data_IF_610674244343
#
_entry.id   IF_610674244343
#
_cell.length_a   1.000
_cell.length_b   1.000
_cell.length_c   1.000
_cell.angle_alpha   90.00
_cell.angle_beta   90.00
_cell.angle_gamma   90.00
#
_symmetry.space_group_name_H-M   'P 1'
#
loop_
_entity.id
_entity.type
_entity.pdbx_description
1 polymer ?
#
# COMPACT_ATOMS: atom_id res chain seq x y z
N UNK A 1 -17.42 -11.57 2.05
CA UNK A 1 -16.13 -10.64 1.48
C UNK A 1 -15.62 -9.51 1.57
N UNK A 2 -14.83 -8.99 2.11
CA UNK A 2 -14.73 -7.42 2.25
C UNK A 2 -13.29 -7.33 1.09
N UNK A 3 -13.36 -6.33 0.32
CA UNK A 3 -12.13 -5.58 -0.51
C UNK A 3 -11.55 -4.65 -0.07
N UNK A 4 -10.05 -4.74 0.31
CA UNK A 4 -10.18 -3.57 1.05
C UNK A 4 -8.65 -2.46 -0.10
N UNK A 5 -8.93 -1.82 -0.57
CA UNK A 5 -8.14 -1.07 -1.76
C UNK A 5 -7.37 -0.43 -1.30
N UNK A 6 -6.33 -0.50 0.04
CA UNK A 6 -5.20 0.25 0.75
C UNK A 6 -6.32 1.53 1.78
N UNK A 7 -4.82 1.70 2.37
CA UNK A 7 -5.17 3.05 3.68
C UNK A 7 -5.59 2.66 4.98
N UNK A 8 -4.97 1.38 5.00
CA UNK A 8 -5.72 0.56 6.43
C UNK A 8 -4.77 1.27 7.37
N UNK A 9 -3.77 1.67 7.40
CA UNK A 9 -3.21 2.47 8.43
C UNK A 9 -2.57 3.32 7.38
N UNK A 10 -2.12 4.72 8.68
CA UNK A 10 -1.80 5.66 8.27
C UNK A 10 -0.25 6.09 8.79
N UNK A 11 0.75 6.50 8.04
CA UNK A 11 2.36 6.95 8.44
C UNK A 11 2.39 7.91 9.58
N UNK A 12 1.38 9.26 9.32
CA UNK A 12 1.64 10.06 10.28
C UNK A 12 1.50 10.21 11.48
N UNK A 13 2.28 10.76 12.25
CA UNK A 13 2.47 11.15 14.10
C UNK A 13 0.89 12.08 14.38
N UNK A 14 0.64 12.09 15.50
CA UNK A 14 -0.46 12.51 16.19
C UNK A 14 -0.53 14.54 15.94
N UNK A 15 -1.44 14.98 15.17
CA UNK A 15 -1.68 16.44 14.94
C UNK A 15 -0.80 16.53 13.63
N UNK A 16 -0.49 15.66 12.97
CA UNK A 16 0.25 15.69 11.78
C UNK A 16 -0.59 15.92 10.11
N UNK A 17 -1.94 14.93 10.16
CA UNK A 17 -2.49 14.69 9.25
C UNK A 17 -4.33 14.88 10.10
N UNK A 18 -4.26 14.26 11.11
CA UNK A 18 -5.32 14.78 11.68
C UNK A 18 -5.60 14.29 13.70
N UNK A 19 -6.38 14.93 14.00
CA UNK A 19 -6.01 14.96 15.63
C UNK A 19 -7.71 13.56 16.63
N UNK A 20 -7.00 12.97 16.56
CA UNK A 20 -7.72 11.50 17.20
C UNK A 20 -7.66 11.64 19.16
N UNK A 21 -7.32 12.92 19.50
CA UNK A 21 -7.01 12.97 20.61
C UNK A 21 -8.47 13.08 21.71
N UNK A 22 -9.46 13.86 20.85
CA UNK A 22 -11.08 14.32 21.22
C UNK A 22 -11.66 12.56 21.57
N UNK A 23 -11.11 11.83 20.66
CA UNK A 23 -12.00 10.44 20.55
C UNK A 23 -11.24 9.40 21.21
N UNK A 24 -10.26 9.82 21.86
CA UNK A 24 -9.38 8.74 22.70
C UNK A 24 -8.30 7.56 21.25
N UNK A 25 -8.44 8.20 19.68
CA UNK A 25 -7.69 7.72 19.21
C UNK A 25 -6.51 8.50 18.76
N UNK A 26 -5.73 8.26 19.78
CA UNK A 26 -4.29 8.59 19.58
C UNK A 26 -3.64 7.68 18.77
N UNK A 27 -2.54 8.28 18.09
CA UNK A 27 -1.49 7.43 17.13
C UNK A 27 -0.18 7.10 18.09
N UNK A 28 0.06 5.37 17.96
CA UNK A 28 1.15 4.91 18.54
C UNK A 28 1.93 4.11 17.23
N UNK A 29 3.18 4.43 16.98
CA UNK A 29 3.85 5.28 17.85
C UNK A 29 3.16 6.93 17.75
N UNK A 30 3.40 8.06 18.45
CA UNK A 30 2.85 8.88 18.33
C UNK A 30 3.46 10.23 17.19
N UNK A 31 4.67 9.70 16.63
CA UNK A 31 5.60 10.52 15.75
C UNK A 31 4.91 9.30 14.21
N UNK A 32 5.58 10.15 13.24
CA UNK A 32 6.37 9.09 11.86
C UNK A 32 6.39 8.21 12.14
N UNK A 33 6.02 6.62 11.05
CA UNK A 33 6.47 5.47 11.49
C UNK A 33 7.56 5.13 10.14
N UNK A 34 8.76 4.86 10.47
CA UNK A 34 9.46 5.01 9.27
C UNK A 34 10.47 3.60 10.00
N UNK A 35 10.03 2.74 10.73
CA UNK A 35 10.80 1.56 10.51
C UNK A 35 10.32 0.47 10.90
N UNK A 36 10.36 -0.93 10.89
CA UNK A 36 9.21 -1.90 10.54
C UNK A 36 8.71 -2.07 12.23
N UNK A 37 9.52 -1.92 13.43
CA UNK A 37 8.96 -1.64 14.87
C UNK A 37 7.81 -1.35 15.02
N UNK A 38 7.88 0.85 14.34
CA UNK A 38 7.05 1.26 14.43
C UNK A 38 5.85 0.76 13.19
N UNK A 39 6.14 0.30 12.17
CA UNK A 39 4.90 -0.21 11.45
C UNK A 39 4.64 -1.26 12.20
N UNK A 40 4.76 -2.07 12.47
CA UNK A 40 4.21 -3.12 13.96
C UNK A 40 3.13 -2.73 14.78
N UNK A 41 3.71 -1.52 15.76
CA UNK A 41 3.24 -0.71 16.62
C UNK A 41 2.15 -0.43 15.98
N UNK A 42 1.71 -0.02 14.46
CA UNK A 42 0.74 1.14 14.45
C UNK A 42 -0.34 -0.05 14.02
N UNK A 43 0.02 -1.18 13.09
CA UNK A 43 -0.50 -1.82 12.83
C UNK A 43 -1.38 -2.56 14.28
N UNK A 44 -0.50 -2.60 15.28
CA UNK A 44 -1.33 -3.49 16.56
C UNK A 44 -2.16 -2.51 16.89
N UNK A 45 -1.75 -1.43 16.83
CA UNK A 45 -2.70 -0.12 17.54
C UNK A 45 -4.30 -0.11 16.71
N UNK A 46 -4.04 -0.35 15.73
CA UNK A 46 -5.85 -0.24 14.68
C UNK A 46 -6.29 -1.74 14.50
N UNK A 47 -5.67 -2.61 14.99
CA UNK A 47 -5.56 -4.36 15.41
C UNK A 47 -6.58 -4.05 16.84
N UNK A 48 -6.34 -2.68 17.62
CA UNK A 48 -7.48 -3.18 19.15
C UNK A 48 -8.74 -2.49 18.49
N UNK A 49 -8.84 -2.01 18.11
CA UNK A 49 -9.98 -1.78 17.73
C UNK A 49 -11.28 -2.93 17.52
N UNK A 50 -12.79 -2.65 17.98
CA UNK A 50 -12.79 -4.23 18.17
C UNK A 50 -13.98 -4.81 17.26
N UNK A 51 -14.69 -3.26 16.34
CA UNK A 51 -15.53 -3.98 15.20
C UNK A 51 -14.29 -4.44 14.01
N UNK A 52 -13.43 -3.49 14.15
CA UNK A 52 -12.36 -4.01 12.93
C UNK A 52 -11.90 -5.49 13.44
N UNK A 53 -11.55 -5.97 14.52
CA UNK A 53 -10.80 -7.03 15.23
C UNK A 53 -12.43 -8.19 14.53
N UNK A 54 -14.00 -7.85 14.69
CA UNK A 54 -15.03 -8.67 14.25
C UNK A 54 -15.24 -8.86 12.86
N UNK A 55 -14.91 -7.78 12.26
CA UNK A 55 -14.71 -7.70 10.93
C UNK A 55 -14.01 -8.74 9.83
N UNK A 56 -12.19 -8.69 10.98
CA UNK A 56 -11.53 -9.62 10.25
C UNK A 56 -12.01 -11.06 10.71
N UNK A 57 -12.79 -11.24 11.77
CA UNK A 57 -13.01 -12.69 12.51
C UNK A 57 -14.42 -13.16 11.69
N UNK A 58 -14.81 -12.38 10.97
CA UNK A 58 -16.08 -12.51 9.87
C UNK A 58 -16.48 -13.31 8.80
N UNK A 59 -15.68 -12.22 8.03
CA UNK A 59 -15.18 -12.10 6.47
C UNK A 59 -14.04 -12.23 6.30
N UNK A 60 -13.63 -13.17 5.30
CA UNK A 60 -12.64 -13.35 4.35
C UNK A 60 -12.27 -11.80 3.04
N UNK A 61 -10.89 -11.14 3.23
CA UNK A 61 -10.69 -10.33 2.95
C UNK A 61 -10.03 -10.25 1.73
N UNK A 62 -9.80 -9.59 1.07
CA UNK A 62 -9.12 -9.53 -0.48
C UNK A 62 -8.47 -7.80 -0.36
N UNK A 63 -7.03 -7.67 0.26
CA UNK A 63 -6.25 -6.67 0.14
C UNK A 63 -5.57 -6.30 -0.50
N UNK A 64 -5.38 -4.67 -0.94
CA UNK A 64 -4.27 -4.00 -1.73
C UNK A 64 -3.50 -3.15 -0.40
N UNK A 65 -2.57 -2.73 -1.03
CA UNK A 65 -1.97 -1.27 -0.03
C UNK A 65 -2.46 -0.37 -1.35
N UNK A 66 -2.31 1.01 -0.66
CA UNK A 66 -2.29 2.29 -1.29
C UNK A 66 -1.06 2.86 -0.68
N UNK A 67 -0.78 3.83 -0.79
CA UNK A 67 0.49 5.16 -0.40
C UNK A 67 0.57 4.84 1.14
N UNK A 68 -0.25 5.37 1.75
CA UNK A 68 -0.20 5.04 3.58
C UNK A 68 0.42 4.10 4.33
N UNK A 69 0.34 2.54 3.75
CA UNK A 69 0.70 1.57 4.35
C UNK A 69 2.23 1.82 4.23
N UNK A 70 3.13 2.48 3.38
CA UNK A 70 4.04 3.02 3.42
C UNK A 70 4.75 4.95 4.00
N UNK A 71 4.16 5.60 2.87
CA UNK A 71 4.09 6.96 3.35
C UNK A 71 3.88 7.59 2.28
N UNK A 72 2.62 8.83 2.29
CA UNK A 72 1.90 9.47 1.57
C UNK A 72 2.92 9.89 0.36
N UNK A 73 1.87 9.88 -0.88
CA UNK A 73 2.27 9.37 -2.28
C UNK A 73 3.64 8.67 -2.96
N UNK A 74 3.51 7.78 -2.20
CA UNK A 74 4.74 6.73 -2.37
C UNK A 74 4.77 6.20 -3.90
N UNK A 75 6.06 5.81 -4.01
CA UNK A 75 5.98 5.57 -5.89
C UNK A 75 7.53 4.51 -5.46
N UNK A 76 7.74 3.52 -6.90
CA UNK A 76 8.47 2.89 -6.53
C UNK A 76 10.33 3.14 -5.89
N UNK A 77 10.61 4.09 -6.13
CA UNK A 77 12.08 4.91 -5.71
C UNK A 77 11.60 5.84 -4.55
N UNK A 78 10.42 6.02 -4.27
CA UNK A 78 10.82 7.19 -3.13
C UNK A 78 9.35 7.31 -2.71
N UNK A 79 8.68 8.17 -1.52
CA UNK A 79 7.48 8.98 -1.48
C UNK A 79 7.37 10.26 -1.28
N UNK A 80 6.66 11.19 -1.18
CA UNK A 80 6.37 12.57 -0.89
C UNK A 80 6.71 12.53 0.32
N UNK A 81 6.11 11.96 1.26
CA UNK A 81 6.35 11.60 2.88
C UNK A 81 7.55 11.25 3.01
N UNK A 82 8.70 11.13 2.71
CA UNK A 82 10.01 10.87 2.97
C UNK A 82 10.78 11.47 2.85
N UNK A 83 11.91 12.18 3.93
CA UNK A 83 12.35 12.94 4.32
C UNK A 83 14.07 12.98 4.44
N UNK A 84 14.75 13.67 4.53
CA UNK A 84 16.10 13.90 4.89
C UNK A 84 15.86 13.45 6.14
N UNK A 85 16.84 12.70 6.75
CA UNK A 85 17.03 12.00 8.07
C UNK A 85 16.45 10.47 8.06
N UNK A 86 15.50 10.02 7.59
CA UNK A 86 14.24 9.20 7.59
C UNK A 86 15.36 7.57 6.99
N UNK A 87 16.44 7.53 6.31
CA UNK A 87 17.47 6.54 6.13
C UNK A 87 16.86 6.39 4.56
N UNK A 88 17.74 5.53 4.17
CA UNK A 88 17.43 4.95 2.65
C UNK A 88 15.86 4.64 2.22
N UNK A 89 15.16 5.25 1.55
CA UNK A 89 13.36 4.75 1.10
C UNK A 89 13.28 2.87 0.85
N UNK A 90 14.73 2.48 0.59
CA UNK A 90 14.37 0.94 0.39
C UNK A 90 14.53 0.28 0.98
N UNK A 91 15.00 1.01 2.82
CA UNK A 91 14.83 -0.04 3.88
C UNK A 91 13.37 0.06 4.45
N UNK A 92 12.92 2.04 4.77
CA UNK A 92 11.36 1.87 4.93
C UNK A 92 10.73 1.42 3.96
N UNK A 93 10.43 1.37 3.07
CA UNK A 93 9.39 0.67 1.95
C UNK A 93 9.75 -1.10 2.45
N UNK A 94 10.81 -1.75 2.24
CA UNK A 94 11.25 -2.94 2.71
C UNK A 94 10.52 -3.88 4.35
N UNK A 95 10.48 -2.30 5.17
CA UNK A 95 9.98 -2.45 6.54
C UNK A 95 8.27 -2.10 6.54
N UNK A 96 7.51 -1.39 5.93
CA UNK A 96 6.54 -1.48 5.29
C UNK A 96 5.67 -2.28 4.79
N UNK A 97 6.31 -3.19 3.85
CA UNK A 97 5.41 -4.15 3.09
C UNK A 97 6.07 -5.52 3.77
N UNK A 98 6.98 -5.73 4.56
CA UNK A 98 7.11 -6.66 5.48
C UNK A 98 6.22 -6.61 6.76
N UNK A 99 5.72 -5.43 7.45
CA UNK A 99 4.29 -5.35 8.64
C UNK A 99 3.60 -5.63 7.58
N UNK A 100 2.90 -5.06 6.28
CA UNK A 100 1.70 -5.47 5.42
C UNK A 100 1.43 -6.87 5.38
N UNK A 101 2.54 -7.74 5.47
CA UNK A 101 1.82 -8.75 4.88
C UNK A 101 2.38 -10.10 6.48
N UNK A 102 2.67 -8.99 7.40
CA UNK A 102 2.69 -10.09 9.29
C UNK A 102 1.21 -9.54 9.29
N UNK A 103 0.75 -8.75 9.11
CA UNK A 103 -0.89 -8.11 9.87
C UNK A 103 -1.95 -8.57 8.66
N UNK A 104 -1.63 -8.76 7.77
CA UNK A 104 -3.10 -8.33 6.41
C UNK A 104 -2.70 -9.80 5.98
N UNK A 105 -4.09 -11.01 5.39
CA UNK A 105 -4.27 -11.79 4.80
C UNK A 105 -3.95 -11.96 4.00
N UNK A 106 -2.22 -12.06 3.36
CA UNK A 106 -1.77 -11.77 2.06
C UNK A 106 -0.52 -12.77 2.13
N UNK A 107 -0.17 -13.60 1.08
CA UNK A 107 1.02 -14.18 0.99
C UNK A 107 2.21 -13.64 0.27
N UNK A 108 3.52 -13.74 0.92
CA UNK A 108 4.98 -13.04 0.43
C UNK A 108 4.88 -14.15 -0.94
N UNK A 109 5.97 -12.95 -1.46
CA UNK A 109 6.44 -13.40 -3.07
C UNK A 109 7.08 -14.45 -2.58
N UNK A 110 7.09 -15.48 -3.61
CA UNK A 110 8.16 -16.72 -3.27
C UNK A 110 9.53 -16.10 -3.52
N UNK A 111 9.72 -14.91 -3.85
CA UNK A 111 11.48 -14.51 -3.65
C UNK A 111 11.14 -13.45 -2.76
N UNK A 112 12.72 -13.45 -2.27
CA UNK A 112 12.67 -12.57 -1.28
C UNK A 112 12.85 -10.97 -2.25
N UNK A 113 12.43 -9.78 -1.92
CA UNK A 113 12.61 -8.76 -2.61
C UNK A 113 11.75 -8.88 -3.72
N UNK A 114 10.73 -9.54 -4.14
CA UNK A 114 9.91 -9.48 -5.11
C UNK A 114 8.70 -8.92 -4.07
N UNK A 115 8.03 -7.80 -4.33
CA UNK A 115 7.11 -6.97 -4.13
C UNK A 115 5.99 -7.47 -4.61
N UNK A 116 6.12 -8.03 -5.77
CA UNK A 116 4.78 -8.66 -6.35
C UNK A 116 3.48 -9.10 -5.37
N UNK A 117 2.60 -7.96 -5.58
CA UNK A 117 1.22 -8.38 -5.02
C UNK A 117 0.19 -8.08 -5.47
N UNK A 118 -0.23 -7.71 -6.65
CA UNK A 118 -1.18 -8.03 -8.03
C UNK A 118 -1.35 -9.51 -8.48
N UNK A 119 -2.82 -9.74 -7.98
CA UNK A 119 -3.24 -10.99 -8.29
C UNK A 119 -4.72 -10.84 -8.92
N UNK A 120 -4.71 -11.63 -9.26
CA UNK A 120 -6.51 -11.85 -9.65
C UNK A 120 -7.38 -13.23 -8.84
N UNK A 121 -8.60 -13.01 -9.01
CA UNK A 121 -9.93 -14.09 -8.30
C UNK A 121 -10.53 -14.12 -9.03
N UNK A 122 -11.01 -15.26 -9.74
CA UNK A 122 -11.74 -15.42 -10.27
C UNK A 122 -13.47 -16.25 -9.20
N UNK A 123 -14.51 -15.89 -9.75
CA UNK A 123 -16.05 -15.59 -9.16
C UNK A 123 -16.76 -16.46 -9.72
N UNK A 124 -16.79 -17.96 -10.32
CA UNK A 124 -17.72 -18.88 -11.16
C UNK A 124 -17.50 -17.40 -12.05
N UNK A 125 -18.54 -17.81 -13.18
CA UNK A 125 -18.50 -17.13 -14.45
C UNK A 125 -18.86 -15.80 -14.51
N UNK A 126 -19.25 -14.99 -13.38
CA UNK A 126 -19.69 -13.45 -12.81
C UNK A 126 -18.76 -12.54 -12.79
N UNK A 127 -17.50 -13.09 -12.09
CA UNK A 127 -16.45 -11.78 -11.97
C UNK A 127 -15.29 -12.35 -11.63
N UNK A 128 -14.33 -11.45 -12.49
CA UNK A 128 -12.72 -11.95 -12.39
C UNK A 128 -12.32 -10.48 -11.66
N UNK A 129 -11.73 -10.41 -10.74
CA UNK A 129 -11.16 -9.39 -9.37
C UNK A 129 -9.92 -9.38 -9.42
N UNK A 130 -9.41 -7.93 -10.29
CA UNK A 130 -7.83 -7.94 -10.66
C UNK A 130 -7.42 -7.13 -9.52
N UNK A 131 -6.66 -7.61 -8.68
CA UNK A 131 -5.93 -6.48 -7.73
C UNK A 131 -4.04 -5.95 -7.95
N UNK A 132 -4.32 -4.84 -8.33
CA UNK A 132 -3.22 -4.33 -9.05
C UNK A 132 -2.46 -3.16 -8.03
N UNK A 133 -0.92 -3.64 -7.80
CA UNK A 133 -0.41 -2.47 -6.97
C UNK A 133 0.24 -1.33 -8.37
N UNK A 134 -0.64 -0.22 -7.73
CA UNK A 134 -0.32 1.70 -8.10
C UNK A 134 1.03 1.86 -7.72
N UNK A 135 1.88 1.57 -6.81
CA UNK A 135 2.13 2.36 -5.85
C UNK A 135 3.78 1.69 -5.39
N UNK A 136 3.84 0.56 -5.25
CA UNK A 136 5.51 0.20 -4.76
C UNK A 136 6.54 -0.37 -6.22
N UNK A 137 5.43 -1.58 -6.68
CA UNK A 137 6.49 -1.99 -7.63
C UNK A 137 6.65 -1.32 -9.02
N UNK A 138 6.11 -0.76 -10.14
CA UNK A 138 6.32 0.02 -11.20
C UNK A 138 6.10 1.67 -11.20
N UNK A 139 5.70 2.36 -9.98
CA UNK A 139 4.74 3.40 -10.40
C UNK A 139 6.03 4.48 -10.55
N UNK A 140 6.42 5.31 -11.42
CA UNK A 140 7.29 6.38 -11.46
C UNK A 140 6.90 7.24 -10.62
N UNK A 141 8.04 8.53 -10.17
CA UNK A 141 7.05 9.40 -9.42
C UNK A 141 6.39 10.68 -10.10
N UNK A 142 5.28 11.05 -9.04
CA UNK A 142 4.20 12.26 -9.66
C UNK A 142 5.00 13.08 -10.36
N UNK A 143 4.54 13.61 -11.50
CA UNK A 143 4.86 15.39 -11.87
C UNK A 143 4.65 16.32 -10.81
N UNK A 144 5.81 16.88 -10.46
CA UNK A 144 5.96 17.56 -9.54
C UNK A 144 4.95 19.02 -9.53
N UNK A 145 4.93 19.12 -10.88
CA UNK A 145 3.77 20.13 -11.58
C UNK A 145 2.93 19.55 -11.98
N UNK A 146 1.21 19.61 -11.90
CA UNK A 146 0.50 19.14 -12.78
C UNK A 146 -0.04 19.52 -14.00
N UNK A 147 0.53 20.78 -14.44
CA UNK A 147 0.75 21.49 -15.55
C UNK A 147 1.97 21.43 -16.54
N UNK A 148 2.91 20.35 -16.27
CA UNK A 148 3.72 20.05 -16.70
C UNK A 148 3.63 19.00 -17.88
N UNK A 149 3.07 19.08 -19.01
CA UNK A 149 2.49 18.37 -20.02
C UNK A 149 4.32 17.11 -20.73
N UNK A 150 4.75 17.89 -20.67
CA UNK A 150 6.75 17.09 -20.63
C UNK A 150 6.42 15.98 -20.08
N UNK A 151 6.49 16.17 -18.77
CA UNK A 151 6.79 15.26 -17.66
C UNK A 151 5.29 14.54 -18.03
N UNK A 152 4.31 14.42 -17.94
CA UNK A 152 2.92 13.93 -17.86
C UNK A 152 2.94 13.04 -19.46
N UNK A 153 3.26 13.94 -20.10
CA UNK A 153 2.89 12.89 -21.74
C UNK A 153 4.25 12.55 -21.87
N UNK A 154 5.50 11.81 -21.09
CA UNK A 154 6.09 10.69 -21.47
C UNK A 154 6.47 9.66 -21.60
N UNK A 155 6.01 8.29 -22.93
CA UNK A 155 6.09 7.87 -22.95
C UNK A 155 6.35 6.32 -22.14
N UNK A 156 7.52 7.49 -21.45
CA UNK A 156 8.45 6.32 -20.80
C UNK A 156 7.98 6.25 -19.49
N UNK A 157 6.68 6.93 -19.12
CA UNK A 157 6.63 6.99 -17.23
C UNK A 157 5.21 5.75 -17.56
N UNK A 158 5.62 4.85 -16.51
CA UNK A 158 4.37 4.05 -15.98
C UNK A 158 3.66 4.21 -14.82
N UNK A 159 2.79 3.45 -14.63
CA UNK A 159 2.24 3.95 -12.91
C UNK A 159 2.50 2.03 -12.51
N UNK A 160 1.99 1.15 -13.48
CA UNK A 160 2.14 -0.57 -13.12
C UNK A 160 3.51 -1.11 -13.53
N UNK A 161 4.60 -0.70 -14.29
CA UNK A 161 5.42 -1.23 -14.98
C UNK A 161 5.40 -2.01 -15.84
N UNK A 162 6.47 -2.52 -16.75
CA UNK A 162 6.36 -3.16 -17.46
C UNK A 162 5.87 -4.88 -17.35
N UNK A 163 6.31 -5.40 -15.96
CA UNK A 163 6.04 -6.56 -15.79
C UNK A 163 3.89 -6.46 -15.35
N UNK A 164 3.62 -5.94 -14.61
CA UNK A 164 2.51 -6.09 -14.38
C UNK A 164 1.36 -5.82 -15.41
N UNK A 165 2.26 -4.52 -16.33
CA UNK A 165 1.41 -3.99 -17.36
C UNK A 165 1.42 -4.96 -18.23
N UNK A 166 2.19 -6.27 -19.24
CA UNK A 166 1.82 -7.33 -19.61
C UNK A 166 1.04 -8.09 -18.93
N UNK A 167 1.24 -8.70 -17.92
CA UNK A 167 0.40 -9.52 -16.65
C UNK A 167 -1.31 -9.35 -16.90
N UNK A 168 -1.47 -7.61 -16.96
CA UNK A 168 -3.14 -7.28 -16.97
C UNK A 168 -3.31 -7.25 -18.09
N UNK A 169 -2.76 -7.05 -19.01
CA UNK A 169 -3.18 -7.11 -20.48
C UNK A 169 -3.20 -8.89 -21.21
N UNK A 170 -2.54 -9.60 -20.35
CA UNK A 170 -2.91 -10.91 -20.64
C UNK A 170 -4.02 -11.31 -19.55
N UNK A 171 -4.49 -10.93 -18.46
CA UNK A 171 -5.89 -11.23 -17.71
C UNK A 171 -7.08 -11.07 -18.30
N UNK A 172 -7.04 -9.62 -18.78
CA UNK A 172 -8.07 -8.68 -19.78
C UNK A 172 -8.33 -9.85 -20.94
N UNK A 173 -7.19 -9.85 -21.79
CA UNK A 173 -7.82 -10.81 -22.84
C UNK A 173 -8.41 -12.43 -22.57
N UNK A 174 -7.79 -12.34 -21.36
CA UNK A 174 -8.72 -14.41 -20.93
C UNK A 174 -10.34 -14.26 -19.84
N UNK A 175 -9.82 -12.84 -19.69
CA UNK A 175 -11.41 -12.46 -19.55
C UNK A 175 -13.11 -12.93 -20.30
N UNK A 176 -13.98 -13.53 -19.94
CA UNK A 176 -14.86 -13.42 -20.51
C UNK A 176 -16.16 -12.91 -20.94
#
# INVERSE_FOLDING_TARGET
LVLHLGDYIYEYGNGEYGDGTALGRRHAPDREITTLADYRERYALYRTDEDLQELHRQHPMVVIWDDHESANNSWRDGAQNHNEGEGAWAARKGAAVKAWHEWLPTREAQSPGDAQIWRSFRFGDLLDLTMLDTRLYGRDREAANPKDQAVIQDPKRSLLGPTQEAWLHDQLQRSK
#
